data_IF_566119623259
#
_entry.id   IF_566119623259
#
_cell.length_a   1.000
_cell.length_b   1.000
_cell.length_c   1.000
_cell.angle_alpha   90.00
_cell.angle_beta   90.00
_cell.angle_gamma   90.00
#
_symmetry.space_group_name_H-M   'P 1'
#
loop_
_entity.id
_entity.type
_entity.pdbx_description
1 polymer ?
#
# COMPACT_ATOMS: atom_id res chain seq x y z
N UNK A 1 6.51 -15.17 19.43
CA UNK A 1 5.31 -14.58 19.15
C UNK A 1 4.57 -15.12 17.77
N UNK A 2 3.37 -15.68 17.85
CA UNK A 2 2.61 -15.58 16.81
C UNK A 2 1.80 -14.47 16.11
N UNK A 3 1.87 -14.34 14.67
CA UNK A 3 1.57 -13.26 14.15
C UNK A 3 0.00 -13.26 13.67
N UNK A 4 -0.43 -12.91 12.61
CA UNK A 4 -1.84 -13.02 12.14
C UNK A 4 -2.01 -13.45 10.71
N UNK A 5 -2.79 -14.68 10.26
CA UNK A 5 -2.40 -14.73 8.73
C UNK A 5 -3.08 -13.69 8.00
N UNK A 6 -2.80 -13.92 6.32
CA UNK A 6 -3.51 -13.11 5.43
C UNK A 6 -4.16 -13.99 4.94
N UNK A 7 -5.53 -13.22 4.56
CA UNK A 7 -6.32 -13.99 3.40
C UNK A 7 -6.84 -13.09 2.99
N UNK A 8 -7.23 -13.34 1.56
CA UNK A 8 -7.98 -12.15 0.58
C UNK A 8 -9.27 -12.92 0.49
N UNK A 9 -9.93 -11.62 0.49
CA UNK A 9 -11.50 -12.14 -0.18
C UNK A 9 -11.46 -11.86 -1.62
N UNK A 10 -12.17 -12.35 -3.03
CA UNK A 10 -12.05 -12.97 -4.29
C UNK A 10 -12.56 -11.06 -4.53
N UNK A 11 -11.66 -10.86 -5.43
CA UNK A 11 -11.68 -9.17 -5.94
C UNK A 11 -13.09 -8.86 -6.48
N UNK A 12 -13.74 -8.18 -6.73
CA UNK A 12 -14.95 -7.04 -7.30
C UNK A 12 -15.00 -7.04 -8.59
N UNK A 13 -15.61 -7.31 -9.90
CA UNK A 13 -15.71 -6.74 -11.54
C UNK A 13 -14.51 -5.39 -11.27
N UNK A 14 -13.64 -5.29 -11.78
CA UNK A 14 -13.00 -4.16 -12.47
C UNK A 14 -13.50 -3.25 -12.82
N UNK A 15 -13.96 -3.78 -14.43
CA UNK A 15 -15.11 -2.16 -14.55
C UNK A 15 -16.07 -1.67 -13.90
N UNK A 16 -16.96 -2.57 -13.37
CA UNK A 16 -17.92 -1.93 -12.12
C UNK A 16 -17.21 -0.98 -11.05
N UNK A 17 -16.00 -1.33 -10.38
CA UNK A 17 -15.71 -0.74 -9.49
C UNK A 17 -14.61 0.70 -9.97
N UNK A 18 -14.34 0.27 -11.10
CA UNK A 18 -13.56 1.47 -12.00
C UNK A 18 -14.49 2.84 -12.07
N UNK A 19 -15.65 2.04 -12.83
CA UNK A 19 -16.65 3.08 -13.02
C UNK A 19 -17.29 3.87 -11.97
N UNK A 20 -17.41 3.08 -10.78
CA UNK A 20 -18.64 3.10 -10.00
C UNK A 20 -17.79 4.86 -8.83
N UNK A 21 -16.58 4.26 -9.14
CA UNK A 21 -15.71 5.27 -8.44
C UNK A 21 -14.23 6.17 -8.41
N UNK A 22 -14.89 5.99 -10.42
CA UNK A 22 -14.55 7.18 -11.43
C UNK A 22 -12.70 7.14 -11.20
N UNK A 23 -12.13 5.61 -11.29
CA UNK A 23 -11.00 5.64 -10.88
C UNK A 23 -9.98 5.62 -12.19
N UNK A 24 -9.03 6.41 -12.18
CA UNK A 24 -7.71 6.43 -13.18
C UNK A 24 -6.84 5.08 -13.27
N UNK A 25 -6.60 5.28 -14.34
CA UNK A 25 -5.49 4.00 -15.42
C UNK A 25 -4.28 4.27 -14.12
N UNK A 26 -4.24 4.87 -13.84
CA UNK A 26 -2.75 5.18 -13.16
C UNK A 26 -2.36 5.72 -12.24
N UNK A 27 -2.64 5.09 -10.95
CA UNK A 27 -2.26 5.16 -9.81
C UNK A 27 -1.75 5.09 -8.20
N UNK A 28 -0.99 6.05 -7.62
CA UNK A 28 -0.63 5.75 -6.10
C UNK A 28 -2.05 5.46 -4.82
N UNK A 29 -2.26 4.33 -4.68
CA UNK A 29 -3.16 3.85 -4.17
C UNK A 29 -2.65 4.48 -2.12
N UNK A 30 -3.57 5.04 -1.40
CA UNK A 30 -3.51 4.92 0.13
C UNK A 30 -5.29 3.97 0.52
N UNK A 31 -4.76 3.16 1.48
CA UNK A 31 -6.33 2.17 1.93
C UNK A 31 -5.65 2.51 3.90
N UNK A 32 -6.96 2.65 4.15
CA UNK A 32 -6.92 3.33 5.57
C UNK A 32 -8.10 4.66 6.00
N UNK A 33 -7.71 5.28 7.41
CA UNK A 33 -8.58 6.28 7.97
C UNK A 33 -7.80 7.85 6.94
N UNK A 34 -8.57 7.95 6.51
CA UNK A 34 -8.25 9.37 5.94
C UNK A 34 -8.65 10.34 6.76
N UNK A 35 -7.52 11.13 6.89
CA UNK A 35 -7.31 12.40 8.13
C UNK A 35 -6.04 13.01 7.57
N UNK A 36 -6.27 14.57 8.22
CA UNK A 36 -4.99 15.48 7.69
C UNK A 36 -3.90 15.21 8.87
N UNK A 37 -3.72 15.02 9.92
CA UNK A 37 -2.97 14.52 10.44
C UNK A 37 -1.38 13.34 10.16
N UNK A 38 -2.13 12.35 9.16
CA UNK A 38 -1.72 10.88 8.81
C UNK A 38 -1.04 11.49 7.20
N UNK A 39 -1.43 12.43 6.39
CA UNK A 39 -1.65 12.67 5.02
C UNK A 39 -0.94 13.84 4.85
N UNK A 40 -0.84 15.29 5.74
CA UNK A 40 -0.71 15.68 5.39
C UNK A 40 1.00 15.78 4.55
N UNK A 41 1.77 15.76 5.24
CA UNK A 41 2.79 15.38 4.01
C UNK A 41 3.04 14.86 2.75
N UNK A 42 1.99 13.72 2.76
CA UNK A 42 2.23 13.30 1.50
C UNK A 42 1.50 14.16 0.28
N UNK A 43 0.75 14.54 0.89
CA UNK A 43 -0.25 15.21 0.11
C UNK A 43 0.82 16.51 -0.82
N UNK A 44 1.79 16.69 0.11
CA UNK A 44 2.48 17.75 0.01
C UNK A 44 3.44 17.49 -1.21
N UNK A 45 4.52 15.94 -0.86
CA UNK A 45 5.25 15.24 -1.31
C UNK A 45 4.71 15.09 -2.48
N UNK A 46 3.75 14.55 -2.63
CA UNK A 46 2.98 14.36 -4.05
C UNK A 46 2.43 15.21 -5.36
N UNK A 47 2.12 16.02 -4.70
CA UNK A 47 2.31 17.52 -5.34
C UNK A 47 3.23 18.03 -5.90
N UNK A 48 4.27 18.11 -4.90
CA UNK A 48 6.17 18.24 -5.31
C UNK A 48 6.42 17.20 -6.13
N UNK A 49 5.56 16.68 -6.20
CA UNK A 49 6.51 15.05 -6.91
C UNK A 49 5.85 15.24 -8.72
N UNK A 50 4.57 15.59 -8.64
CA UNK A 50 4.17 16.15 -10.14
C UNK A 50 4.53 17.45 -10.53
N UNK A 51 4.91 18.43 -9.52
CA UNK A 51 5.77 19.75 -10.34
C UNK A 51 7.13 19.26 -10.93
N UNK A 52 8.28 18.32 -10.28
CA UNK A 52 8.98 17.53 -10.93
C UNK A 52 9.05 16.93 -11.87
N UNK A 53 7.82 15.93 -12.12
CA UNK A 53 7.46 15.27 -13.43
C UNK A 53 6.34 15.25 -13.71
N UNK A 54 6.08 16.67 -14.84
CA UNK A 54 4.50 17.28 -14.95
C UNK A 54 4.33 16.69 -15.90
N UNK A 55 5.11 15.69 -16.69
CA UNK A 55 4.37 14.33 -17.69
C UNK A 55 3.97 13.11 -17.21
N UNK A 56 3.90 12.35 -15.80
CA UNK A 56 3.53 11.60 -14.85
C UNK A 56 1.93 11.55 -15.03
N UNK A 57 1.29 11.15 -15.82
CA UNK A 57 -0.64 10.38 -15.36
C UNK A 57 -1.40 9.93 -14.13
N UNK A 58 0.39 9.81 -13.23
CA UNK A 58 -0.16 9.14 -11.68
C UNK A 58 -1.19 9.80 -10.89
N UNK A 59 -2.39 9.68 -10.43
CA UNK A 59 -3.38 10.48 -9.49
C UNK A 59 -2.72 9.67 -8.10
N UNK A 60 -3.22 10.48 -7.36
CA UNK A 60 -3.47 9.41 -5.74
C UNK A 60 -4.79 9.80 -5.38
N UNK A 61 -5.20 7.90 -5.11
CA UNK A 61 -6.35 7.60 -4.87
C UNK A 61 -6.31 6.94 -3.28
N UNK A 62 -7.07 7.91 -2.60
CA UNK A 62 -7.82 7.57 -1.14
C UNK A 62 -9.00 6.90 -0.84
N UNK A 63 -8.71 5.51 -0.20
CA UNK A 63 -9.90 4.48 -0.06
C UNK A 63 -9.63 4.44 1.50
N UNK A 64 -10.79 4.60 2.11
CA UNK A 64 -11.04 4.81 3.59
C UNK A 64 -12.36 6.23 3.66
N UNK A 65 -12.67 5.73 5.03
CA UNK A 65 -13.56 6.93 5.54
C UNK A 65 -12.86 8.59 6.12
N UNK A 66 -13.38 9.05 6.00
CA UNK A 66 -12.89 10.54 5.33
C UNK A 66 -13.41 11.34 7.44
N UNK A 67 -11.73 11.87 7.77
CA UNK A 67 -12.21 12.35 9.28
C UNK A 67 -11.74 13.63 8.99
N UNK A 68 -11.19 14.56 8.23
CA UNK A 68 -11.56 15.36 8.08
C UNK A 68 -11.64 16.46 6.40
N UNK A 69 -11.63 17.28 6.11
CA UNK A 69 -11.89 18.34 4.87
C UNK A 69 -11.13 17.36 4.07
N UNK A 70 -11.17 17.41 2.80
CA UNK A 70 -10.54 16.29 1.39
C UNK A 70 -9.51 17.84 0.63
N UNK A 71 -8.51 17.40 1.06
CA UNK A 71 -7.55 18.45 -0.20
C UNK A 71 -8.09 18.10 -1.63
N UNK A 72 -8.99 19.60 -1.88
CA UNK A 72 -9.03 19.51 -3.29
C UNK A 72 -8.16 19.76 -4.46
N UNK A 73 -7.90 18.87 -4.73
CA UNK A 73 -6.98 19.01 -6.53
C UNK A 73 -7.32 17.67 -7.36
N UNK A 74 -7.31 17.91 -8.31
CA UNK A 74 -7.69 17.33 -9.66
C UNK A 74 -6.61 15.66 -9.54
N UNK A 75 -6.04 15.72 -9.23
CA UNK A 75 -4.98 14.35 -8.97
C UNK A 75 -4.87 13.81 -7.85
N UNK A 76 -6.11 14.41 -7.06
CA UNK A 76 -6.20 13.86 -6.17
C UNK A 76 -7.83 12.63 -5.69
N UNK A 77 -8.05 11.65 -5.39
CA UNK A 77 -9.66 11.16 -5.89
C UNK A 77 -9.51 10.40 -4.86
N UNK A 78 -11.19 10.50 -3.88
CA UNK A 78 -11.54 10.18 -2.28
C UNK A 78 -12.49 9.18 -3.00
N UNK A 79 -12.27 7.93 -2.28
CA UNK A 79 -13.31 6.99 -2.88
C UNK A 79 -14.71 7.08 -1.76
N UNK A 80 -13.78 7.23 -0.66
CA UNK A 80 -14.91 6.45 1.15
C UNK A 80 -14.48 5.22 1.25
N UNK A 81 -15.70 4.90 2.23
CA UNK A 81 -15.51 3.34 2.45
C UNK A 81 -15.91 2.69 1.44
N UNK A 82 -15.18 1.74 0.64
CA UNK A 82 -15.50 0.84 -0.44
C UNK A 82 -15.49 -0.87 0.53
N UNK A 83 -16.38 -1.72 -0.26
CA UNK A 83 -16.86 -2.86 0.84
C UNK A 83 -15.14 -3.68 0.36
N UNK A 84 -14.93 -4.84 0.95
CA UNK A 84 -13.80 -5.72 0.95
C UNK A 84 -13.21 -6.31 -0.28
N UNK A 85 -14.56 -6.71 -1.17
CA UNK A 85 -14.23 -7.28 -2.57
C UNK A 85 -13.79 -6.19 -3.61
N UNK A 86 -14.34 -4.76 -3.43
CA UNK A 86 -14.00 -3.71 -4.34
C UNK A 86 -12.50 -3.06 -3.73
N UNK A 87 -12.43 -3.04 -2.26
CA UNK A 87 -10.79 -2.68 -1.91
C UNK A 87 -9.87 -3.46 -2.33
N UNK A 88 -9.99 -4.97 -2.30
CA UNK A 88 -8.88 -5.95 -3.15
C UNK A 88 -8.77 -5.66 -4.90
N UNK A 89 -10.03 -5.19 -5.63
CA UNK A 89 -9.77 -4.83 -7.13
C UNK A 89 -8.83 -3.35 -6.90
N UNK A 90 -9.24 -2.80 -5.92
CA UNK A 90 -9.23 -1.06 -6.17
C UNK A 90 -7.49 -1.63 -5.71
N UNK A 91 -6.71 -2.43 -4.85
CA UNK A 91 -5.42 -2.87 -4.95
C UNK A 91 -4.30 -3.66 -6.18
N UNK A 92 -5.13 -4.23 -6.29
CA UNK A 92 -5.18 -5.30 -7.80
C UNK A 92 -4.74 -4.37 -8.82
N UNK A 93 -5.54 -3.07 -9.11
CA UNK A 93 -4.95 -2.00 -10.18
C UNK A 93 -4.16 -1.13 -10.13
N UNK A 94 -3.70 -0.52 -8.41
CA UNK A 94 -3.29 0.29 -8.20
C UNK A 94 -1.64 -0.26 -8.80
N UNK A 95 -1.29 1.33 -9.75
CA UNK A 95 0.16 1.44 -9.96
C UNK A 95 1.26 0.88 -8.65
N UNK A 96 1.03 1.65 -7.43
CA UNK A 96 1.89 1.67 -6.20
C UNK A 96 0.91 1.59 -4.84
N UNK A 97 1.31 1.07 -4.36
CA UNK A 97 0.68 1.59 -2.86
C UNK A 97 1.50 1.96 -1.79
N UNK A 98 0.61 2.93 -1.06
CA UNK A 98 1.57 3.89 0.04
C UNK A 98 0.96 3.63 1.35
N UNK A 99 2.05 3.41 2.39
CA UNK A 99 1.79 3.66 3.74
C UNK A 99 2.21 4.72 4.45
N UNK A 100 2.15 5.83 4.50
CA UNK A 100 2.70 6.90 5.32
C UNK A 100 2.47 6.84 6.81
N UNK A 101 2.17 5.66 7.28
CA UNK A 101 2.21 5.60 8.63
C UNK A 101 3.47 6.13 9.30
N UNK A 102 3.64 6.59 10.89
CA UNK A 102 4.69 6.91 11.67
C UNK A 102 4.66 5.71 12.75
N UNK A 103 2.93 4.81 12.97
CA UNK A 103 3.30 4.22 13.99
C UNK A 103 1.78 2.96 13.57
N UNK A 104 2.85 1.79 13.29
CA UNK A 104 2.68 0.55 12.75
C UNK A 104 2.25 -0.55 13.65
N UNK A 105 1.70 -1.89 14.26
CA UNK A 105 2.37 -2.65 14.76
C UNK A 105 2.47 -3.85 13.84
N UNK A 106 1.34 -3.74 12.38
CA UNK A 106 1.82 -4.93 11.70
C UNK A 106 1.93 -4.01 10.50
N UNK A 107 0.62 -3.71 10.55
CA UNK A 107 0.51 -3.06 8.91
C UNK A 107 -0.31 -4.35 8.00
N UNK A 108 -1.78 -4.67 8.11
CA UNK A 108 -2.26 -5.36 7.22
C UNK A 108 -2.13 -4.86 5.81
N UNK A 109 -2.46 -3.72 6.00
CA UNK A 109 -2.76 -2.95 4.16
C UNK A 109 -1.11 -3.54 3.86
N UNK A 110 0.16 -3.37 3.98
CA UNK A 110 1.64 -3.74 3.71
C UNK A 110 1.12 -5.14 3.11
N UNK A 111 0.72 -5.88 3.96
CA UNK A 111 0.85 -7.72 3.45
C UNK A 111 0.09 -7.63 2.36
N UNK A 112 -1.30 -7.36 2.65
CA UNK A 112 -2.54 -7.58 1.93
C UNK A 112 -1.94 -6.83 0.26
N UNK A 113 -1.06 -5.91 0.03
CA UNK A 113 -0.76 -5.38 -1.00
C UNK A 113 0.27 -6.08 -1.30
N UNK A 114 1.20 -6.52 -0.45
CA UNK A 114 2.11 -7.74 -0.83
C UNK A 114 1.62 -8.62 -1.28
N UNK A 115 0.50 -9.18 -0.71
CA UNK A 115 -0.07 -10.77 -1.21
C UNK A 115 -0.69 -10.57 -2.62
N UNK A 116 -1.11 -9.12 -2.66
CA UNK A 116 -1.61 -9.20 -4.18
C UNK A 116 -0.38 -8.77 -5.36
N UNK A 117 0.78 -8.68 -5.09
CA UNK A 117 2.02 -8.37 -5.86
C UNK A 117 2.22 -7.11 -6.12
N UNK A 118 1.99 -5.86 -5.20
CA UNK A 118 1.99 -4.71 -5.41
C UNK A 118 3.47 -4.14 -5.06
N UNK A 119 4.13 -3.28 -5.78
CA UNK A 119 4.95 -2.68 -5.33
C UNK A 119 4.74 -1.72 -4.32
N UNK A 120 5.58 -1.08 -3.04
CA UNK A 120 4.75 0.24 -1.83
C UNK A 120 5.97 0.74 -1.67
N UNK A 121 5.22 1.90 -1.24
CA UNK A 121 5.83 3.36 -0.76
C UNK A 121 5.97 3.34 0.65
N UNK A 122 6.57 3.21 1.35
CA UNK A 122 6.26 2.96 3.06
C UNK A 122 7.33 4.35 3.42
N UNK A 123 6.44 4.85 5.02
CA UNK A 123 7.45 5.77 5.57
C UNK A 123 8.26 4.86 6.46
N UNK A 124 9.86 5.27 5.89
CA UNK A 124 10.60 4.34 7.07
C UNK A 124 11.01 5.07 8.17
N UNK A 125 10.11 6.36 8.93
CA UNK A 125 10.12 6.67 9.64
C UNK A 125 9.45 5.69 10.97
N UNK A 126 8.70 4.65 10.41
CA UNK A 126 7.68 3.51 11.29
C UNK A 126 8.85 2.79 11.36
N UNK A 127 9.34 1.72 12.05
CA UNK A 127 10.09 0.55 12.32
C UNK A 127 9.88 -0.47 11.62
N UNK A 128 8.34 -0.46 12.15
CA UNK A 128 7.60 -1.62 11.77
C UNK A 128 7.65 -2.05 10.21
N UNK A 129 7.14 -0.82 9.86
CA UNK A 129 7.11 -0.73 7.90
C UNK A 129 8.50 -0.90 7.20
N UNK A 130 9.30 -0.18 7.93
CA UNK A 130 11.01 -0.27 7.59
C UNK A 130 11.29 -1.75 7.55
N UNK A 131 11.50 -2.54 8.92
CA UNK A 131 11.26 -4.14 8.87
C UNK A 131 10.96 -4.69 8.07
N UNK A 132 9.40 -4.19 7.26
CA UNK A 132 9.12 -5.36 6.19
C UNK A 132 9.99 -5.12 5.35
N UNK A 133 10.35 -3.93 4.73
CA UNK A 133 10.90 -3.92 3.55
C UNK A 133 12.68 -4.71 3.60
N UNK A 134 12.92 -4.82 4.92
CA UNK A 134 14.31 -5.17 5.00
C UNK A 134 14.29 -6.88 4.78
N UNK A 135 12.98 -7.70 5.99
CA UNK A 135 12.90 -8.75 5.78
C UNK A 135 12.28 -9.51 4.85
N UNK A 136 11.77 -8.49 3.79
CA UNK A 136 10.83 -9.26 2.32
C UNK A 136 11.84 -8.64 1.36
N UNK A 137 13.28 -8.51 1.62
CA UNK A 137 14.21 -8.40 0.34
C UNK A 137 14.20 -6.86 -0.67
N UNK A 138 13.46 -6.09 -0.06
CA UNK A 138 12.92 -4.38 -0.72
C UNK A 138 11.62 -4.90 -1.42
N UNK A 139 11.13 -5.66 -0.97
CA UNK A 139 9.50 -5.58 -1.72
C UNK A 139 8.63 -4.34 -1.56
N UNK A 140 9.40 -3.56 -0.88
CA UNK A 140 8.79 -2.30 -0.26
C UNK A 140 10.11 -1.45 -0.32
N UNK A 141 10.11 -0.34 -0.86
CA UNK A 141 10.75 1.04 -0.97
C UNK A 141 10.42 1.86 0.60
N UNK A 142 11.38 2.69 0.91
CA UNK A 142 10.75 3.34 2.33
C UNK A 142 11.71 4.54 1.89
N UNK A 143 11.16 5.91 2.35
CA UNK A 143 11.18 7.35 2.59
C UNK A 143 11.34 7.59 3.62
N UNK A 144 12.00 8.95 4.09
CA UNK A 144 12.41 9.31 5.42
C UNK A 144 12.10 11.02 5.07
N UNK A 145 12.07 11.18 3.77
CA UNK A 145 11.58 13.05 4.18
C UNK A 145 11.27 12.93 2.56
N UNK A 146 10.84 14.18 2.35
CA UNK A 146 10.03 14.53 0.69
C UNK A 146 11.22 14.37 -0.26
N UNK A 147 12.27 14.54 -0.51
CA UNK A 147 13.50 14.48 -1.57
C UNK A 147 13.40 12.79 -1.96
N UNK A 148 13.39 12.11 -0.59
CA UNK A 148 13.90 10.17 -0.57
C UNK A 148 11.98 9.98 -1.15
N UNK A 149 11.05 10.82 -0.94
CA UNK A 149 9.72 10.44 -1.41
C UNK A 149 9.54 10.32 -2.84
N UNK A 150 9.57 11.46 -3.25
CA UNK A 150 10.37 11.92 -5.13
C UNK A 150 10.68 11.03 -5.62
N UNK A 151 12.23 10.99 -5.17
CA UNK A 151 13.17 10.01 -5.94
C UNK A 151 12.85 8.75 -5.97
N UNK A 152 11.92 8.02 -4.75
CA UNK A 152 11.27 6.95 -4.66
C UNK A 152 10.19 6.60 -5.45
N UNK A 153 9.26 7.75 -5.93
CA UNK A 153 7.57 7.44 -5.81
C UNK A 153 8.62 7.35 -7.52
N UNK A 154 9.67 8.24 -8.35
CA UNK A 154 9.85 8.31 -9.51
C UNK A 154 10.28 7.01 -10.14
N UNK A 155 11.07 6.66 -9.15
CA UNK A 155 11.53 5.46 -9.39
C UNK A 155 10.39 3.97 -10.13
N UNK A 156 9.09 4.12 -8.79
CA UNK A 156 8.65 3.06 -8.99
C UNK A 156 7.61 3.51 -10.28
N UNK A 157 7.01 4.51 -10.60
CA UNK A 157 6.16 4.94 -11.42
C UNK A 157 6.59 4.49 -12.69
N UNK A 158 7.88 5.38 -12.79
CA UNK A 158 8.89 5.05 -14.21
C UNK A 158 9.36 3.49 -14.74
N UNK A 159 9.35 2.91 -13.57
CA UNK A 159 10.22 1.27 -13.78
C UNK A 159 8.72 0.29 -14.04
N UNK A 160 7.94 -0.39 -14.95
CA UNK A 160 7.26 -1.32 -14.69
C UNK A 160 8.46 -2.82 -14.29
N UNK A 161 9.14 -2.90 -14.59
CA UNK A 161 10.02 -4.45 -14.33
C UNK A 161 10.11 -4.09 -12.33
N UNK A 162 10.85 -2.76 -12.29
CA UNK A 162 11.04 -3.14 -10.70
C UNK A 162 9.94 -3.01 -9.69
N UNK A 163 8.38 -2.76 -10.19
CA UNK A 163 7.52 -3.07 -9.47
C UNK A 163 6.85 -4.32 -9.78
N UNK A 164 7.22 -5.06 -10.74
CA UNK A 164 7.10 -6.64 -11.31
C UNK A 164 7.80 -7.14 -9.97
N UNK A 165 9.52 -6.77 -10.49
CA UNK A 165 10.08 -7.98 -9.39
C UNK A 165 10.10 -7.75 -7.89
N UNK A 166 9.06 -6.73 -7.40
CA UNK A 166 9.17 -5.92 -6.00
C UNK A 166 7.96 -6.92 -5.37
N UNK A 167 6.73 -6.69 -6.73
CA UNK A 167 5.65 -7.84 -6.50
C UNK A 167 5.97 -8.98 -6.15
N UNK A 168 7.07 -9.97 -6.76
CA UNK A 168 7.37 -11.21 -6.76
C UNK A 168 7.86 -11.34 -4.76
N UNK A 169 8.96 -10.47 -4.87
CA UNK A 169 9.71 -10.93 -3.60
C UNK A 169 8.35 -10.55 -2.39
N UNK A 170 7.75 -9.41 -2.69
CA UNK A 170 6.35 -9.12 -1.62
C UNK A 170 5.26 -10.86 -1.52
N UNK A 171 5.19 -11.27 -2.62
CA UNK A 171 3.91 -12.21 -2.77
C UNK A 171 4.79 -13.42 -1.66
N UNK A 172 6.29 -13.95 -2.28
CA UNK A 172 7.08 -14.67 -1.63
C UNK A 172 7.11 -14.36 -0.01
N UNK A 173 7.25 -12.93 0.30
CA UNK A 173 7.56 -12.80 2.09
C UNK A 173 6.15 -12.95 2.95
N UNK A 174 5.37 -13.16 1.87
CA UNK A 174 3.82 -12.92 3.07
C UNK A 174 3.37 -14.32 2.64
N UNK A 175 3.74 -15.16 1.42
CA UNK A 175 3.60 -16.67 1.35
C UNK A 175 4.22 -17.42 2.59
N UNK A 176 5.44 -16.96 2.66
CA UNK A 176 6.41 -17.76 3.78
C UNK A 176 6.58 -17.22 4.75
N UNK A 177 5.82 -16.19 5.49
CA UNK A 177 5.65 -15.78 6.98
C UNK A 177 4.22 -15.85 7.26
N UNK A 178 3.32 -15.40 6.23
CA UNK A 178 2.04 -14.79 6.79
C UNK A 178 0.58 -15.71 6.22
N UNK A 179 0.89 -17.15 5.44
CA UNK A 179 0.18 -17.90 5.43
C UNK A 179 -0.63 -18.23 6.27
N UNK A 180 -1.88 -18.89 6.53
CA UNK A 180 -2.62 -18.99 7.69
C UNK A 180 -2.24 -20.77 8.33
N UNK A 181 -2.00 -21.33 7.17
CA UNK A 181 -1.18 -22.89 7.81
C UNK A 181 -0.10 -23.17 8.32
N UNK A 182 1.00 -21.65 7.92
CA UNK A 182 1.94 -21.46 8.43
C UNK A 182 1.83 -21.14 10.23
N UNK A 183 1.10 -19.93 10.04
CA UNK A 183 0.29 -19.36 11.10
C UNK A 183 0.11 -20.32 12.62
N UNK A 184 -1.06 -21.30 11.98
CA UNK A 184 -1.34 -22.33 12.50
C UNK A 184 -0.70 -23.37 13.42
N UNK A 185 0.03 -23.34 12.23
CA UNK A 185 1.28 -24.78 12.71
C UNK A 185 2.44 -23.80 13.92
N UNK A 186 2.51 -22.71 14.00
CA UNK A 186 3.54 -21.91 14.42
C UNK A 186 2.36 -21.81 16.26
N UNK A 187 1.35 -21.42 16.52
CA UNK A 187 0.13 -21.77 17.58
C UNK A 187 0.23 -23.22 17.86
N UNK A 188 -0.01 -23.84 17.30
CA UNK A 188 -0.41 -25.60 17.47
C UNK A 188 1.51 -26.20 18.57
N UNK A 189 1.94 -25.66 17.80
CA UNK A 189 3.48 -26.23 17.78
C UNK A 189 3.72 -24.84 19.88
N UNK A 190 3.42 -23.54 19.64
CA UNK A 190 3.36 -23.06 21.16
C UNK A 190 2.71 -23.68 22.47
N UNK A 191 1.38 -23.62 21.83
CA UNK A 191 0.52 -24.69 22.78
C UNK A 191 0.60 -26.32 23.48
N UNK A 192 1.60 -26.83 22.46
CA UNK A 192 1.99 -27.94 22.85
C UNK A 192 2.99 -28.03 23.39
N UNK A 193 3.79 -26.98 23.54
CA UNK A 193 5.28 -26.85 24.64
C UNK A 193 5.17 -26.04 25.75
N UNK A 194 3.72 -25.90 26.13
CA UNK A 194 3.42 -25.28 27.59
C UNK A 194 2.96 -26.49 28.20
#
# INVERSE_FOLDING_TARGET
IVSVGIELSAPSDWAVTQEKYNLPDEYMLYVGRVDQGKLNNVYTYFLNYKKVYPNSDLKFVLVGKQYSDPFNHPDIIYTNFVEEQEKISIIQHAKIVINPSLYESLSLILLEAMALKKAMLVNGNCNVLKEHCHKSNNAALYYTNEKSFIDKLHMLDSSTNLRLEMGEKGYSYVNSNYDWNIIMNKLKHVIENI
#
